data_IF_124082863036
#
_entry.id   IF_124082863036
#
_cell.length_a   1.000
_cell.length_b   1.000
_cell.length_c   1.000
_cell.angle_alpha   90.00
_cell.angle_beta   90.00
_cell.angle_gamma   90.00
#
_symmetry.space_group_name_H-M   'P 1'
#
loop_
_entity.id
_entity.type
_entity.pdbx_description
1 polymer ?
#
# COMPACT_ATOMS: atom_id res chain seq x y z
N UNK A 1 -11.65 6.67 15.62
CA UNK A 1 -10.13 7.07 15.76
C UNK A 1 -9.24 6.35 16.88
N UNK A 2 -9.42 6.26 17.85
CA UNK A 2 -8.75 6.04 19.04
C UNK A 2 -9.25 4.60 19.34
N UNK A 3 -10.01 3.91 19.38
CA UNK A 3 -9.92 2.48 19.07
C UNK A 3 -8.96 2.05 18.12
N UNK A 4 -9.12 2.26 16.87
CA UNK A 4 -8.25 1.65 15.86
C UNK A 4 -6.68 1.94 16.26
N UNK A 5 -6.32 2.92 17.12
CA UNK A 5 -4.64 3.04 17.70
C UNK A 5 -4.80 1.87 18.81
N UNK A 6 -5.23 1.87 19.38
CA UNK A 6 -5.62 1.10 20.65
C UNK A 6 -5.33 -0.68 20.49
N UNK A 7 -6.06 -0.96 18.99
CA UNK A 7 -5.74 -2.31 18.36
C UNK A 7 -4.51 -2.46 17.81
N UNK A 8 -4.19 -1.30 16.88
CA UNK A 8 -3.13 -1.38 16.83
C UNK A 8 -1.75 -1.54 17.94
N UNK A 9 -1.85 -0.96 18.46
CA UNK A 9 -0.88 -0.90 20.21
C UNK A 9 -1.14 -2.45 20.64
N UNK A 10 -2.17 -2.75 21.05
CA UNK A 10 -2.19 -4.22 21.05
C UNK A 10 -1.44 -5.44 20.46
N UNK A 11 -1.50 -5.34 19.05
CA UNK A 11 -1.33 -5.82 17.69
C UNK A 11 0.50 -5.68 18.00
N UNK A 12 0.85 -4.73 18.28
CA UNK A 12 2.24 -4.31 18.40
C UNK A 12 2.89 -4.39 19.48
N UNK A 13 2.27 -5.15 20.77
CA UNK A 13 2.64 -5.50 21.48
C UNK A 13 3.16 -7.07 21.43
N UNK A 14 1.66 -7.83 21.10
CA UNK A 14 1.35 -9.08 21.19
C UNK A 14 2.48 -9.70 19.69
N UNK A 15 3.10 -8.97 18.84
CA UNK A 15 3.76 -10.13 17.38
C UNK A 15 5.00 -8.82 17.43
N UNK A 16 5.52 -8.17 18.16
CA UNK A 16 6.93 -7.15 17.50
C UNK A 16 7.83 -8.68 17.64
N UNK A 17 7.97 -9.25 18.61
CA UNK A 17 9.02 -10.38 18.76
C UNK A 17 8.82 -11.76 17.76
N UNK A 18 7.82 -11.41 16.60
CA UNK A 18 7.20 -12.36 16.04
C UNK A 18 7.46 -12.21 14.48
N UNK A 19 7.49 -11.26 14.34
CA UNK A 19 7.82 -10.45 12.66
C UNK A 19 8.77 -9.27 12.77
N UNK A 20 9.35 -9.39 10.98
CA UNK A 20 10.11 -8.17 11.04
C UNK A 20 9.94 -6.58 10.84
N UNK A 21 8.12 -6.71 10.96
CA UNK A 21 7.83 -5.60 10.22
C UNK A 21 6.34 -5.32 10.26
N UNK A 22 5.88 -4.73 9.97
CA UNK A 22 4.35 -3.86 9.99
C UNK A 22 3.27 -3.38 8.77
N UNK A 23 2.57 -3.96 8.34
CA UNK A 23 1.86 -3.05 7.07
C UNK A 23 0.66 -2.92 8.12
N UNK A 24 0.26 -1.67 8.33
CA UNK A 24 -0.44 -1.00 8.46
C UNK A 24 -1.45 -0.71 7.75
N UNK A 25 -2.59 -1.43 7.30
CA UNK A 25 -3.59 -1.29 6.28
C UNK A 25 -4.92 -0.60 6.62
N UNK A 26 -5.10 0.62 6.49
CA UNK A 26 -5.90 1.36 6.66
C UNK A 26 -7.06 1.95 5.44
N UNK A 27 -7.09 1.13 4.27
CA UNK A 27 -7.26 1.35 3.04
C UNK A 27 -8.47 0.31 2.75
N UNK A 28 -8.72 -0.68 3.60
CA UNK A 28 -9.82 -1.13 3.50
C UNK A 28 -10.94 -0.79 2.64
N UNK A 29 -11.44 -0.94 1.49
CA UNK A 29 -13.36 -0.75 1.09
C UNK A 29 -14.05 -1.43 2.53
N UNK A 30 -14.07 -2.34 2.51
CA UNK A 30 -14.76 -3.51 3.22
C UNK A 30 -15.05 -3.20 5.12
N UNK A 31 -14.30 -2.26 5.29
CA UNK A 31 -14.38 -1.81 6.51
C UNK A 31 -14.95 -0.19 6.69
N UNK A 32 -16.26 0.02 7.46
CA UNK A 32 -16.35 1.04 7.39
C UNK A 32 -15.68 1.78 8.41
N UNK A 33 -15.79 3.25 7.72
CA UNK A 33 -14.86 4.66 8.33
C UNK A 33 -12.91 4.16 8.50
N UNK A 34 -12.78 3.00 7.90
CA UNK A 34 -11.46 2.91 7.93
C UNK A 34 -10.41 3.68 6.91
N UNK A 35 -10.98 3.83 6.10
CA UNK A 35 -10.20 4.86 4.82
C UNK A 35 -10.37 6.12 5.48
N UNK A 36 -10.99 6.83 6.52
CA UNK A 36 -11.21 8.24 7.13
C UNK A 36 -9.62 7.91 8.12
N UNK A 37 -9.48 7.24 8.31
CA UNK A 37 -7.89 7.30 8.64
C UNK A 37 -6.59 7.30 7.86
N UNK A 38 -7.17 7.33 6.74
CA UNK A 38 -6.14 8.16 5.48
C UNK A 38 -5.65 9.61 6.02
N UNK A 39 -5.02 10.36 7.07
CA UNK A 39 -5.51 11.46 7.46
C UNK A 39 -3.42 11.75 8.44
N UNK A 40 -2.83 12.98 8.26
CA UNK A 40 -1.70 13.67 8.86
C UNK A 40 -1.76 12.87 10.10
N UNK A 41 -2.14 13.68 10.66
CA UNK A 41 -3.18 13.42 12.28
C UNK A 41 -3.37 11.72 12.96
N UNK A 42 -3.40 11.12 11.94
CA UNK A 42 -4.18 9.85 12.23
C UNK A 42 -2.25 8.68 12.52
N UNK A 43 -1.90 8.98 11.24
CA UNK A 43 -0.29 9.18 11.18
C UNK A 43 0.90 9.45 12.65
N UNK A 44 0.19 10.49 12.69
CA UNK A 44 1.38 11.04 13.61
C UNK A 44 0.83 10.66 15.37
N UNK A 45 -0.12 9.88 15.74
CA UNK A 45 -0.59 9.08 16.39
C UNK A 45 -0.12 7.75 16.15
N UNK A 46 -0.09 7.34 15.12
CA UNK A 46 0.27 5.66 14.88
C UNK A 46 2.06 5.97 15.04
N UNK A 47 2.93 6.94 14.51
CA UNK A 47 4.25 6.90 15.11
C UNK A 47 4.37 7.26 16.41
N UNK A 48 3.92 8.12 17.06
CA UNK A 48 3.26 7.99 18.95
C UNK A 48 3.41 6.53 19.66
N UNK A 49 3.23 5.50 19.39
CA UNK A 49 2.76 3.75 19.41
C UNK A 49 3.61 3.12 18.63
N UNK A 50 4.77 3.45 17.79
CA UNK A 50 5.26 2.73 16.46
C UNK A 50 6.42 1.62 17.41
N UNK A 51 6.21 0.27 17.00
CA UNK A 51 7.41 -0.16 17.43
C UNK A 51 8.63 -0.09 17.04
N UNK A 52 9.35 -1.00 17.51
CA UNK A 52 10.64 -0.92 17.10
C UNK A 52 11.25 -1.49 15.74
N UNK A 53 9.77 -2.04 15.09
CA UNK A 53 9.85 -2.95 14.29
C UNK A 53 9.59 -1.87 12.72
N UNK A 54 10.01 -2.35 11.32
CA UNK A 54 9.62 -1.58 10.17
C UNK A 54 7.94 -1.83 10.21
N UNK A 55 7.53 -0.03 9.74
CA UNK A 55 6.21 0.06 9.48
C UNK A 55 6.04 0.74 8.06
N UNK A 56 4.82 -0.18 7.28
CA UNK A 56 4.91 0.26 5.90
C UNK A 56 3.06 0.82 6.05
N UNK A 57 2.60 1.76 5.58
CA UNK A 57 1.48 1.96 6.04
C UNK A 57 0.91 2.02 4.34
N UNK A 58 -0.40 0.90 3.97
CA UNK A 58 -0.97 0.54 2.86
C UNK A 58 -2.05 2.04 2.54
N UNK A 59 -2.18 2.35 1.31
CA UNK A 59 -3.25 3.58 0.77
C UNK A 59 -4.01 2.75 -0.44
N UNK A 60 -4.94 3.68 -0.28
CA UNK A 60 -6.26 3.32 -1.39
C UNK A 60 -5.70 4.09 -2.60
N UNK A 61 -6.02 3.47 -3.89
CA UNK A 61 -5.87 4.46 -5.14
C UNK A 61 -6.36 5.42 -5.50
N UNK A 62 -7.99 5.63 -4.31
CA UNK A 62 -8.78 6.37 -4.80
C UNK A 62 -8.60 8.18 -4.26
N UNK A 63 -7.66 8.01 -3.68
CA UNK A 63 -7.03 9.43 -2.83
C UNK A 63 -6.76 10.61 -3.47
N UNK A 64 -7.14 11.09 -3.54
CA UNK A 64 -6.76 12.71 -4.36
C UNK A 64 -5.35 12.91 -4.23
N UNK A 65 -4.52 13.71 -5.51
CA UNK A 65 -3.11 13.98 -5.48
C UNK A 65 -2.50 14.37 -4.10
N UNK A 66 -3.45 15.71 -3.55
CA UNK A 66 -2.99 16.44 -2.83
C UNK A 66 -3.25 15.58 -1.52
N UNK A 67 -4.15 14.85 -1.38
CA UNK A 67 -4.18 13.92 -0.23
C UNK A 67 -2.79 12.93 0.36
N UNK A 68 -2.46 12.05 -0.90
CA UNK A 68 -1.07 11.00 -1.11
C UNK A 68 -0.44 12.03 -0.69
N UNK A 69 -0.05 13.29 -1.25
CA UNK A 69 1.42 14.05 -0.82
C UNK A 69 1.14 14.37 0.29
N UNK A 70 0.17 14.78 0.87
CA UNK A 70 -0.19 15.47 2.52
C UNK A 70 0.78 14.11 2.97
N UNK A 71 0.11 12.80 2.90
CA UNK A 71 0.41 11.69 3.90
C UNK A 71 1.82 10.96 3.41
N UNK A 72 2.37 11.08 1.97
CA UNK A 72 3.93 10.84 1.74
C UNK A 72 4.70 11.97 2.77
N UNK A 73 4.17 13.24 2.49
CA UNK A 73 5.65 14.05 2.84
C UNK A 73 5.44 13.62 4.66
N UNK A 74 4.26 13.15 5.02
CA UNK A 74 4.37 12.54 6.89
C UNK A 74 4.80 11.53 6.70
N UNK A 75 5.05 10.64 5.79
CA UNK A 75 6.05 9.51 5.52
C UNK A 75 7.19 9.91 5.48
N UNK A 76 7.54 10.61 4.66
CA UNK A 76 9.00 10.77 4.79
C UNK A 76 9.73 11.54 5.59
N UNK A 77 9.04 12.69 5.95
CA UNK A 77 9.82 13.19 7.72
C UNK A 77 9.91 12.25 8.91
N UNK A 78 8.77 11.19 8.92
CA UNK A 78 9.17 10.12 10.23
C UNK A 78 10.21 9.75 10.55
N UNK A 79 10.56 9.33 11.33
CA UNK A 79 11.59 8.51 12.02
C UNK A 79 11.07 7.13 12.18
N UNK A 80 10.14 6.98 12.23
CA UNK A 80 9.27 5.65 12.40
C UNK A 80 8.98 4.83 11.33
N UNK A 81 8.11 5.73 10.89
CA UNK A 81 7.66 5.34 9.11
C UNK A 81 8.45 4.77 8.21
N UNK A 82 8.66 3.22 7.91
CA UNK A 82 9.67 2.73 7.07
C UNK A 82 9.42 2.76 5.31
N UNK A 83 8.10 3.28 4.98
CA UNK A 83 7.59 3.52 3.65
C UNK A 83 6.53 3.31 3.78
N UNK A 84 5.66 2.98 2.34
CA UNK A 84 4.42 2.86 2.39
C UNK A 84 4.01 1.73 1.15
N UNK A 85 2.88 0.99 0.81
CA UNK A 85 2.25 0.49 0.26
C UNK A 85 1.36 0.66 -0.71
N UNK A 86 1.28 0.94 -2.01
CA UNK A 86 0.82 1.67 -3.23
C UNK A 86 0.57 0.16 -4.01
N UNK A 87 -0.86 0.07 -4.63
CA UNK A 87 -1.87 0.33 -3.58
C UNK A 87 -3.39 -0.35 -3.06
N UNK A 88 -4.48 -0.26 -2.54
CA UNK A 88 -5.28 -1.04 -2.15
C UNK A 88 -6.28 -1.28 -3.45
N UNK A 89 -7.49 -1.84 -3.18
CA UNK A 89 -8.33 -1.69 -4.11
C UNK A 89 -9.45 -0.74 -4.34
N UNK A 90 -9.67 -0.30 -5.71
CA UNK A 90 -10.48 1.00 -6.17
C UNK A 90 -11.78 0.82 -5.96
N UNK A 91 -12.57 1.28 -4.96
CA UNK A 91 -13.86 1.92 -5.15
C UNK A 91 -14.47 2.27 -6.47
N UNK A 92 -13.75 3.63 -6.55
CA UNK A 92 -14.20 4.17 -7.99
C UNK A 92 -13.95 3.09 -9.04
N UNK A 93 -13.29 2.76 -9.10
CA UNK A 93 -13.46 1.53 -10.51
C UNK A 93 -14.58 0.96 -10.48
N UNK A 94 -14.64 0.48 -9.26
CA UNK A 94 -16.01 -0.50 -9.14
C UNK A 94 -17.48 0.23 -9.23
N UNK A 95 -17.82 1.21 -8.46
CA UNK A 95 -18.82 2.13 -9.15
C UNK A 95 -18.83 2.45 -10.47
N UNK A 96 -17.44 2.85 -11.07
CA UNK A 96 -17.97 3.64 -12.48
C UNK A 96 -18.19 2.52 -13.69
N UNK A 97 -17.53 1.39 -12.80
CA UNK A 97 -17.37 0.10 -14.37
C UNK A 97 -18.31 -0.92 -14.07
N UNK A 98 -18.99 -1.19 -12.54
CA UNK A 98 -19.87 -2.76 -12.47
C UNK A 98 -21.14 -1.95 -11.09
N UNK A 99 -20.87 -0.62 -11.23
CA UNK A 99 -21.85 -0.15 -10.42
C UNK A 99 -22.36 -0.95 -9.12
N UNK A 100 -21.27 -1.68 -8.80
CA UNK A 100 -20.93 -1.86 -7.27
C UNK A 100 -20.63 -0.62 -6.33
N UNK A 101 -21.45 -0.45 -5.30
CA UNK A 101 -21.43 0.19 -3.99
C UNK A 101 -20.35 -0.72 -2.79
N UNK A 102 -20.08 -1.65 -2.72
CA UNK A 102 -19.79 -2.48 -1.68
C UNK A 102 -18.22 -3.07 -2.24
N UNK A 103 -17.01 -2.94 -1.56
CA UNK A 103 -16.18 -3.91 -2.00
C UNK A 103 -15.30 -2.71 -2.50
N UNK A 104 -14.03 -3.33 -3.01
CA UNK A 104 -13.11 -2.60 -4.51
C UNK A 104 -12.72 -3.47 -5.48
N UNK A 105 -12.40 -2.75 -6.35
CA UNK A 105 -12.15 -3.46 -7.75
C UNK A 105 -10.58 -4.12 -7.70
N UNK A 106 -9.90 -5.32 -7.74
CA UNK A 106 -8.65 -5.57 -7.71
C UNK A 106 -8.37 -6.02 -9.19
N UNK A 107 -7.31 -6.38 -9.61
CA UNK A 107 -6.77 -6.63 -10.69
C UNK A 107 -6.19 -5.54 -11.74
N UNK A 108 -6.64 -6.28 -13.22
CA UNK A 108 -6.05 -5.97 -14.28
C UNK A 108 -6.24 -4.56 -14.86
N UNK A 109 -7.84 -3.76 -14.23
CA UNK A 109 -7.55 -2.49 -14.55
C UNK A 109 -7.27 -1.56 -13.78
N UNK A 110 -7.08 -1.90 -12.70
CA UNK A 110 -6.27 -1.16 -11.50
C UNK A 110 -4.69 -0.94 -11.95
N UNK A 111 -4.23 -1.33 -12.75
CA UNK A 111 -2.71 -1.46 -12.51
C UNK A 111 -2.37 0.18 -12.87
N UNK A 112 -2.99 0.69 -13.81
CA UNK A 112 -2.69 2.06 -14.73
C UNK A 112 -2.60 3.34 -13.66
N UNK A 113 -3.51 3.15 -12.60
CA UNK A 113 -4.29 3.98 -11.40
C UNK A 113 -2.98 3.52 -10.34
N UNK A 114 -2.66 2.18 -9.99
CA UNK A 114 -1.47 1.77 -9.17
C UNK A 114 -0.18 2.34 -9.80
N UNK A 115 0.11 2.26 -11.11
CA UNK A 115 1.60 2.80 -11.83
C UNK A 115 1.65 3.99 -11.19
N UNK A 116 0.65 4.81 -11.92
CA UNK A 116 0.77 6.79 -11.65
C UNK A 116 1.02 6.56 -9.93
N UNK A 117 0.24 6.35 -9.03
CA UNK A 117 0.13 6.47 -7.70
C UNK A 117 2.19 5.95 -7.26
N UNK A 118 2.49 4.93 -7.83
CA UNK A 118 3.86 4.53 -7.50
C UNK A 118 4.81 5.84 -7.83
N UNK A 119 4.37 6.27 -8.82
CA UNK A 119 5.31 6.82 -9.86
C UNK A 119 5.43 8.39 -9.05
N UNK A 120 4.07 8.94 -8.52
CA UNK A 120 4.28 9.79 -8.07
C UNK A 120 4.90 9.50 -5.99
N UNK A 121 4.82 8.95 -5.48
CA UNK A 121 5.21 8.33 -4.77
C UNK A 121 6.42 8.15 -4.46
N UNK A 122 7.05 7.44 -5.84
CA UNK A 122 8.83 7.62 -5.83
C UNK A 122 9.57 9.23 -6.32
N UNK A 123 8.85 9.93 -6.69
CA UNK A 123 9.05 11.47 -6.64
C UNK A 123 9.07 12.01 -5.30
N UNK A 124 8.40 12.07 -4.60
CA UNK A 124 8.26 12.46 -3.09
C UNK A 124 8.72 11.70 -2.52
N UNK A 125 9.34 10.82 -2.13
CA UNK A 125 9.98 9.76 -1.20
C UNK A 125 11.57 9.67 -1.57
N UNK A 126 12.01 10.11 -2.84
CA UNK A 126 13.52 10.56 -3.44
C UNK A 126 14.48 8.90 -3.10
N UNK A 127 13.74 7.80 -2.95
CA UNK A 127 14.92 6.80 -2.51
C UNK A 127 14.97 6.34 -0.68
N UNK A 128 14.42 7.73 0.24
CA UNK A 128 14.79 7.82 1.43
C UNK A 128 13.68 6.80 2.20
N UNK A 129 12.67 6.45 1.47
CA UNK A 129 11.63 5.49 2.10
C UNK A 129 11.25 4.52 1.07
N UNK A 130 10.92 3.37 2.19
CA UNK A 130 10.67 2.22 1.20
C UNK A 130 9.19 1.96 0.31
N UNK A 131 9.49 1.74 -1.14
CA UNK A 131 7.88 2.14 -1.29
C UNK A 131 7.63 0.84 -2.51
N UNK A 132 6.78 -0.09 -1.95
CA UNK A 132 5.84 -1.40 -2.30
C UNK A 132 4.90 -1.36 -3.46
N UNK A 133 4.75 -1.50 -4.52
CA UNK A 133 3.87 -1.27 -5.48
C UNK A 133 3.06 -2.47 -5.61
N UNK A 134 2.04 -2.49 -5.57
CA UNK A 134 0.99 -3.47 -5.47
C UNK A 134 -0.18 -3.08 -6.22
N UNK A 135 -0.85 -3.80 -7.58
CA UNK A 135 -2.50 -3.38 -7.91
C UNK A 135 -2.10 -3.96 -9.15
N UNK A 136 -2.52 -4.78 -9.85
CA UNK A 136 -3.31 -5.51 -11.32
C UNK A 136 -1.68 -5.89 -12.02
N UNK A 137 -1.12 -5.98 -11.19
CA UNK A 137 0.37 -6.90 -11.44
C UNK A 137 0.09 -8.09 -12.21
N UNK A 138 -0.20 -8.64 -13.09
CA UNK A 138 0.05 -10.18 -13.94
C UNK A 138 0.59 -10.36 -14.88
N UNK A 139 1.33 -9.91 -15.35
CA UNK A 139 2.20 -9.98 -16.29
C UNK A 139 4.24 -9.29 -15.67
N UNK A 140 5.19 -10.03 -16.56
CA UNK A 140 6.86 -9.73 -15.86
C UNK A 140 7.07 -8.46 -16.24
N UNK A 141 6.54 -8.20 -17.21
CA UNK A 141 5.81 -6.53 -17.92
C UNK A 141 5.69 -5.48 -16.89
N UNK A 142 4.39 -5.61 -16.18
CA UNK A 142 4.09 -5.09 -15.31
C UNK A 142 4.84 -4.72 -14.30
N UNK A 143 5.56 -5.82 -14.01
CA UNK A 143 5.59 -5.94 -12.64
C UNK A 143 7.67 -4.80 -13.00
N UNK A 144 8.01 -4.89 -14.02
CA UNK A 144 8.89 -4.08 -14.37
C UNK A 144 8.67 -2.61 -14.54
N UNK A 145 7.45 -2.82 -14.90
CA UNK A 145 6.68 -1.03 -15.30
C UNK A 145 6.83 -0.49 -13.76
N UNK A 146 6.42 -1.23 -12.61
CA UNK A 146 6.17 -0.67 -11.38
C UNK A 146 7.64 -0.73 -10.82
N UNK A 147 8.80 -1.72 -11.16
CA UNK A 147 10.68 -1.17 -10.73
C UNK A 147 10.55 -0.08 -11.02
N UNK A 148 10.32 0.23 -12.65
CA UNK A 148 10.82 1.12 -13.29
C UNK A 148 10.47 2.80 -12.96
N UNK A 149 8.99 2.70 -12.41
CA UNK A 149 8.93 3.91 -11.81
C UNK A 149 9.01 4.22 -10.66
N UNK A 150 9.79 3.42 -9.75
CA UNK A 150 10.78 3.77 -9.20
C UNK A 150 10.12 2.77 -7.83
N UNK A 151 9.30 1.85 -7.49
CA UNK A 151 8.98 0.72 -6.33
C UNK A 151 10.41 -0.08 -6.34
N UNK A 152 10.61 -0.25 -4.94
CA UNK A 152 11.34 -0.85 -4.25
C UNK A 152 10.90 -2.46 -3.99
N UNK A 153 9.90 -2.99 -3.62
CA UNK A 153 8.92 -3.93 -3.99
C UNK A 153 7.96 -4.36 -4.62
N UNK A 154 7.64 -4.83 -5.39
CA UNK A 154 6.51 -5.24 -6.16
C UNK A 154 5.40 -6.71 -5.17
N UNK A 155 4.34 -6.28 -5.21
CA UNK A 155 3.57 -7.22 -4.75
C UNK A 155 2.38 -8.18 -5.91
N UNK A 156 2.20 -9.16 -5.52
CA UNK A 156 1.03 -9.84 -6.76
C UNK A 156 0.08 -10.16 -5.80
N UNK A 157 -1.19 -10.25 -5.75
CA UNK A 157 -2.48 -10.72 -5.44
C UNK A 157 -3.84 -11.75 -6.72
N UNK A 158 -4.19 -11.03 -7.46
CA UNK A 158 -5.24 -11.56 -8.09
C UNK A 158 -4.33 -12.17 -8.93
N UNK A 159 -3.42 -11.92 -9.47
CA UNK A 159 -2.83 -12.80 -10.45
C UNK A 159 -2.20 -14.10 -10.09
N UNK A 160 -1.62 -13.93 -9.10
CA UNK A 160 -1.32 -14.98 -8.36
C UNK A 160 -2.57 -15.97 -8.12
N UNK A 161 -3.95 -15.74 -7.43
CA UNK A 161 -5.24 -16.28 -7.74
C UNK A 161 -5.21 -17.06 -8.79
N UNK A 162 -5.06 -16.76 -9.96
CA UNK A 162 -4.96 -17.39 -11.30
C UNK A 162 -4.08 -18.13 -11.93
N UNK A 163 -3.37 -17.60 -11.55
CA UNK A 163 -1.82 -18.29 -12.27
C UNK A 163 -0.43 -18.82 -11.31
N UNK A 164 -1.01 -18.56 -9.96
CA UNK A 164 -0.35 -19.73 -9.00
C UNK A 164 1.15 -19.17 -8.36
N UNK A 165 1.72 -20.18 -7.66
CA UNK A 165 3.14 -20.21 -7.37
C UNK A 165 3.91 -20.06 -8.27
N UNK A 166 4.16 -20.46 -9.36
CA UNK A 166 5.36 -19.93 -10.51
C UNK A 166 4.78 -19.14 -11.56
N UNK A 167 4.19 -18.34 -11.32
CA UNK A 167 4.35 -16.80 -11.49
C UNK A 167 4.83 -15.86 -10.58
N UNK A 168 4.27 -16.11 -9.19
CA UNK A 168 5.28 -15.37 -8.58
C UNK A 168 7.14 -15.54 -8.67
N UNK A 169 7.28 -17.08 -8.99
CA UNK A 169 8.55 -16.84 -8.99
C UNK A 169 9.12 -16.72 -10.14
N UNK A 170 8.37 -16.59 -11.34
CA UNK A 170 8.89 -16.15 -13.04
C UNK A 170 8.62 -14.68 -12.52
N UNK A 171 8.11 -13.65 -12.12
CA UNK A 171 7.87 -11.89 -11.47
C UNK A 171 9.15 -12.03 -10.78
N UNK A 172 9.46 -12.94 -9.49
CA UNK A 172 11.29 -12.55 -8.72
C UNK A 172 12.11 -12.59 -9.32
N UNK A 173 12.15 -13.58 -10.57
CA UNK A 173 13.57 -13.73 -11.21
C UNK A 173 13.51 -12.45 -12.15
N UNK A 174 12.25 -12.03 -12.74
CA UNK A 174 12.97 -11.11 -14.08
C UNK A 174 12.74 -9.55 -13.14
N UNK A 175 12.52 -9.78 -11.72
CA UNK A 175 12.79 -8.14 -10.99
C UNK A 175 14.65 -8.40 -10.38
N UNK A 176 15.22 -9.59 -10.44
CA UNK A 176 16.05 -9.43 -9.94
C UNK A 176 17.48 -9.66 -11.09
N UNK A 177 17.14 -9.71 -12.31
CA UNK A 177 17.57 -8.95 -13.31
C UNK A 177 17.77 -7.40 -13.41
#
# INVERSE_FOLDING_TARGET
NESALKDYQQLFKELENEVDGFVINISSPNTEGLRDLQSVEFLEKLEAIAPSKAIWVKFAPDLSQEALTELLEKIRSSSKLTGCVLTNTSRKIALEQYQRMEGGYSGTKLFETSLERVGWAAEMLKGEKTLVAIGGVDSTERALKMRRAGADLVEVYTAFVYQGAKFVKTVASALAD
#
